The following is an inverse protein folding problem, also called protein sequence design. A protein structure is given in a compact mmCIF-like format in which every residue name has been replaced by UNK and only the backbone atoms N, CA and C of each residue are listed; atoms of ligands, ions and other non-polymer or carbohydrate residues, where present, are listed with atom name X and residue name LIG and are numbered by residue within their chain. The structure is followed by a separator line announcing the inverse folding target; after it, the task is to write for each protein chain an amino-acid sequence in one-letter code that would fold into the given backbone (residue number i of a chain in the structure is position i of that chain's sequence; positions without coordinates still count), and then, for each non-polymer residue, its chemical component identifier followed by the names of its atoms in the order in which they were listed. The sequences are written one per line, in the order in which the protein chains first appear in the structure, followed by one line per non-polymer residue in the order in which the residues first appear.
data_IF_470261131024
#
_entry.id   IF_470261131024
#
_cell.length_a   1.000
_cell.length_b   1.000
_cell.length_c   1.000
_cell.angle_alpha   90.00
_cell.angle_beta   90.00
_cell.angle_gamma   90.00
#
_symmetry.space_group_name_H-M   'P 1'
#
loop_
_entity.id
_entity.type
_entity.pdbx_description
1 polymer ?
#
# COMPACT_ATOMS: atom_id res chain seq x y z
N UNK A 1 -17.35 -17.31 -5.84
CA UNK A 1 -16.65 -17.70 -5.83
C UNK A 1 -15.12 -16.17 -4.92
N UNK A 2 -14.54 -16.93 -3.97
CA UNK A 2 -14.01 -16.09 -2.67
C UNK A 2 -13.01 -15.80 -3.23
N UNK A 3 -11.84 -14.81 -3.37
CA UNK A 3 -10.79 -14.39 -3.82
C UNK A 3 -9.89 -14.55 -2.15
N UNK A 4 -10.33 -14.13 -1.56
CA UNK A 4 -9.15 -13.58 -0.24
C UNK A 4 -10.01 -14.55 1.13
N UNK A 5 -9.35 -15.66 1.71
CA UNK A 5 -9.16 -16.45 2.62
C UNK A 5 -8.43 -15.84 3.43
N UNK A 6 -9.35 -15.71 4.61
CA UNK A 6 -8.85 -15.13 6.06
C UNK A 6 -8.29 -16.79 7.29
N UNK A 7 -7.09 -17.17 7.04
CA UNK A 7 -6.98 -18.12 8.26
C UNK A 7 -5.77 -17.19 9.24
N UNK A 8 -7.40 -17.83 10.54
CA UNK A 8 -6.86 -16.66 11.92
C UNK A 8 -6.95 -17.83 12.97
N UNK A 9 -6.01 -17.89 14.18
CA UNK A 9 -6.55 -18.63 15.22
C UNK A 9 -7.44 -18.44 16.07
N UNK A 10 -8.64 -18.47 16.72
CA UNK A 10 -10.03 -18.22 17.42
C UNK A 10 -9.21 -17.37 18.86
N UNK A 11 -8.72 -18.27 19.18
CA UNK A 11 -7.97 -17.22 20.36
C UNK A 11 -6.42 -16.51 20.21
N UNK A 12 -6.61 -15.18 20.72
CA UNK A 12 -6.24 -13.73 19.78
C UNK A 12 -6.38 -13.47 18.31
N UNK A 13 -6.98 -14.00 17.41
CA UNK A 13 -6.80 -13.66 16.09
C UNK A 13 -8.12 -13.23 16.05
N UNK A 14 -9.19 -13.70 16.68
CA UNK A 14 -10.78 -13.15 16.17
C UNK A 14 -10.73 -12.18 16.06
N UNK A 15 -10.48 -10.44 16.91
CA UNK A 15 -10.79 -9.56 16.91
C UNK A 15 -10.21 -8.92 15.18
N UNK A 16 -9.29 -9.13 14.98
CA UNK A 16 -8.41 -8.68 14.37
C UNK A 16 -9.12 -9.70 13.04
N UNK A 17 -8.98 -10.97 12.87
CA UNK A 17 -9.93 -11.17 11.42
C UNK A 17 -11.50 -10.80 10.88
N UNK A 18 -12.02 -10.43 11.95
CA UNK A 18 -13.69 -9.28 11.51
C UNK A 18 -13.04 -8.56 11.25
N UNK A 19 -12.31 -7.39 11.53
CA UNK A 19 -12.01 -6.44 11.61
C UNK A 19 -11.11 -6.33 9.59
N UNK A 20 -10.41 -7.19 9.76
CA UNK A 20 -9.81 -7.31 8.36
C UNK A 20 -10.88 -7.81 7.53
N UNK A 21 -12.27 -8.89 7.39
CA UNK A 21 -12.70 -9.20 6.56
C UNK A 21 -13.45 -7.90 6.14
N UNK A 22 -14.17 -7.57 7.45
CA UNK A 22 -14.96 -5.73 7.57
C UNK A 22 -14.61 -5.06 6.07
N UNK A 23 -13.37 -4.80 6.08
CA UNK A 23 -12.49 -3.63 5.29
C UNK A 23 -12.00 -4.40 3.92
N UNK A 24 -11.93 -5.77 3.88
CA UNK A 24 -11.98 -6.43 2.87
C UNK A 24 -12.73 -6.27 1.80
N UNK A 25 -13.95 -6.36 2.64
CA UNK A 25 -15.55 -6.96 1.75
C UNK A 25 -16.48 -4.96 1.72
N UNK A 26 -15.85 -4.28 2.35
CA UNK A 26 -15.83 -2.55 2.06
C UNK A 26 -15.23 -2.62 0.66
N UNK A 27 -13.99 -3.25 0.27
CA UNK A 27 -12.97 -3.09 -0.58
C UNK A 27 -13.39 -4.09 -1.96
N UNK A 28 -13.80 -5.19 -1.81
CA UNK A 28 -13.89 -6.09 -2.94
C UNK A 28 -14.94 -6.89 -2.75
N UNK A 29 -15.91 -6.33 -1.93
CA UNK A 29 -16.97 -7.05 -1.94
C UNK A 29 -17.74 -8.08 -1.12
N UNK A 30 -18.38 -8.27 -0.40
CA UNK A 30 -18.50 -9.22 1.04
C UNK A 30 -18.87 -10.97 0.31
N UNK A 31 -18.82 -11.02 -0.87
CA UNK A 31 -18.97 -12.02 -1.86
C UNK A 31 -17.61 -12.67 -2.18
N UNK A 32 -16.45 -11.95 -1.74
CA UNK A 32 -14.99 -11.77 -2.57
C UNK A 32 -14.19 -12.14 -1.07
N UNK A 33 -14.37 -12.22 0.13
CA UNK A 33 -13.76 -12.41 1.12
C UNK A 33 -14.41 -13.63 1.56
N UNK A 34 -13.57 -14.23 2.04
CA UNK A 34 -14.29 -16.32 2.88
C UNK A 34 -13.37 -16.05 4.48
N UNK A 35 -14.19 -15.82 5.82
CA UNK A 35 -13.59 -16.00 6.82
C UNK A 35 -14.71 -17.34 7.16
N UNK A 36 -14.37 -18.27 7.75
CA UNK A 36 -15.05 -19.65 8.04
C UNK A 36 -16.22 -19.47 9.12
N UNK A 37 -15.66 -18.56 10.00
CA UNK A 37 -17.47 -18.34 10.84
C UNK A 37 -17.92 -17.61 10.44
N UNK A 38 -17.96 -16.56 9.02
CA UNK A 38 -18.66 -15.97 8.80
C UNK A 38 -19.68 -16.73 7.45
N UNK A 39 -18.82 -17.27 6.89
CA UNK A 39 -19.09 -17.72 5.66
C UNK A 39 -19.63 -18.97 5.38
N UNK A 40 -19.33 -20.09 6.27
CA UNK A 40 -20.13 -21.29 6.57
C UNK A 40 -21.53 -21.73 6.96
N UNK A 41 -22.29 -21.54 5.82
CA UNK A 41 -23.86 -21.80 6.60
C UNK A 41 -24.22 -23.13 7.59
N UNK A 42 -24.93 -22.77 8.85
CA UNK A 42 -25.04 -23.69 9.58
C UNK A 42 -25.43 -25.22 8.65
N UNK A 43 -25.16 -26.30 9.50
CA UNK A 43 -25.00 -27.54 8.60
C UNK A 43 -24.69 -28.00 7.80
N UNK A 44 -23.57 -27.02 7.13
CA UNK A 44 -22.70 -28.02 6.23
C UNK A 44 -21.35 -28.73 7.02
N UNK A 45 -21.01 -29.30 6.04
CA UNK A 45 -19.95 -29.60 6.35
C UNK A 45 -18.26 -28.90 6.31
N UNK A 46 -18.11 -28.58 7.71
CA UNK A 46 -17.13 -27.69 8.06
C UNK A 46 -16.14 -28.08 7.56
N UNK A 47 -15.48 -29.56 7.14
CA UNK A 47 -14.35 -29.96 6.91
C UNK A 47 -14.25 -29.30 5.11
N UNK A 48 -14.75 -30.05 4.59
CA UNK A 48 -15.14 -29.93 3.13
C UNK A 48 -15.45 -27.86 2.86
N UNK A 49 -16.06 -27.57 3.37
CA UNK A 49 -16.37 -26.23 2.60
C UNK A 49 -15.02 -25.71 3.18
N UNK A 50 -14.12 -25.80 3.91
CA UNK A 50 -13.03 -24.70 4.12
C UNK A 50 -11.63 -25.46 3.52
N UNK A 51 -11.25 -26.58 3.49
CA UNK A 51 -10.11 -26.89 2.00
C UNK A 51 -10.93 -26.55 0.72
N UNK A 52 -12.04 -26.51 0.59
CA UNK A 52 -12.65 -26.35 -0.81
C UNK A 52 -12.39 -24.87 -0.96
N UNK A 53 -12.60 -23.75 0.02
CA UNK A 53 -12.95 -22.50 -0.42
C UNK A 53 -11.14 -22.18 -0.41
N UNK A 54 -10.34 -23.11 0.69
CA UNK A 54 -8.95 -22.64 0.64
C UNK A 54 -8.82 -22.55 -0.96
N UNK A 55 -8.76 -23.90 -1.57
CA UNK A 55 -8.39 -23.87 -2.91
C UNK A 55 -9.17 -22.97 -4.40
N UNK A 56 -9.95 -22.25 -3.71
CA UNK A 56 -11.16 -21.92 -4.92
C UNK A 56 -10.26 -20.16 -4.63
N UNK A 57 -9.82 -19.69 -3.38
CA UNK A 57 -9.04 -18.11 -3.19
C UNK A 57 -7.79 -18.31 -3.92
N UNK A 58 -7.34 -17.07 -4.18
CA UNK A 58 -5.82 -16.34 -4.84
C UNK A 58 -5.16 -16.25 -3.94
N UNK A 59 -5.87 -15.33 -2.80
CA UNK A 59 -4.87 -15.50 -1.56
C UNK A 59 -5.22 -15.42 -0.86
N UNK A 60 -4.29 -16.01 0.39
CA UNK A 60 -4.67 -16.06 1.60
C UNK A 60 -4.34 -15.53 2.84
N UNK A 61 -4.50 -14.80 3.58
CA UNK A 61 -3.99 -13.84 5.17
C UNK A 61 -4.05 -14.75 5.88
N UNK A 62 -2.67 -15.21 6.15
CA UNK A 62 -2.38 -15.93 7.64
C UNK A 62 -2.57 -15.01 8.72
N UNK A 63 -3.17 -14.87 9.46
CA UNK A 63 -2.93 -13.72 10.90
C UNK A 63 -2.54 -14.27 11.98
N UNK A 64 -0.80 -13.58 11.91
CA UNK A 64 -0.21 -14.36 13.27
C UNK A 64 -0.39 -13.25 14.04
N UNK A 65 -0.34 -13.49 15.34
CA UNK A 65 -0.75 -12.94 16.46
C UNK A 65 0.59 -13.43 17.54
N UNK A 66 0.66 -12.80 18.83
CA UNK A 66 1.95 -13.11 19.49
C UNK A 66 1.87 -14.69 20.13
N UNK A 67 0.44 -15.31 20.38
CA UNK A 67 0.43 -16.50 20.74
C UNK A 67 0.35 -17.57 19.62
N UNK A 68 0.03 -17.12 18.28
CA UNK A 68 0.19 -18.07 17.47
C UNK A 68 0.82 -19.11 17.32
N UNK A 69 2.18 -19.74 17.37
CA UNK A 69 3.34 -20.22 17.38
C UNK A 69 3.15 -20.86 18.47
N UNK A 70 2.82 -20.67 19.32
CA UNK A 70 2.66 -21.86 20.96
C UNK A 70 1.55 -22.07 21.31
N UNK A 71 0.63 -21.60 20.40
CA UNK A 71 -1.40 -22.07 20.78
C UNK A 71 -1.44 -23.36 21.16
N UNK A 72 -1.72 -23.71 22.31
CA UNK A 72 -1.99 -24.72 22.71
C UNK A 72 -3.19 -25.88 21.84
N UNK A 73 -2.96 -26.86 21.54
CA UNK A 73 -3.54 -27.75 20.91
C UNK A 73 -4.56 -28.01 22.13
N UNK A 74 -5.82 -28.17 21.29
CA UNK A 74 -7.43 -28.55 22.17
C UNK A 74 -7.29 -29.77 22.89
N UNK A 75 -6.82 -30.65 21.88
CA UNK A 75 -7.00 -31.98 22.89
C UNK A 75 -6.21 -32.45 23.28
N UNK A 76 -4.58 -31.67 23.42
CA UNK A 76 -3.99 -31.91 24.34
C UNK A 76 -2.45 -30.62 24.35
N UNK A 77 -3.51 -29.90 25.46
CA UNK A 77 -3.08 -28.32 26.30
C UNK A 77 -1.40 -28.69 26.39
N UNK A 78 -0.86 -29.46 26.55
CA UNK A 78 1.02 -29.37 27.12
C UNK A 78 1.58 -29.66 25.40
N UNK A 79 0.92 -29.57 24.08
CA UNK A 79 1.90 -29.30 23.02
C UNK A 79 0.97 -28.18 22.22
N UNK A 80 1.82 -27.94 21.05
CA UNK A 80 1.63 -26.65 20.22
C UNK A 80 0.45 -27.52 19.42
N UNK A 81 -0.33 -26.48 19.12
CA UNK A 81 -1.14 -26.98 18.14
C UNK A 81 -0.96 -26.89 16.87
N UNK A 82 -0.03 -26.39 16.06
CA UNK A 82 0.27 -26.48 14.64
C UNK A 82 1.27 -27.75 14.74
N UNK A 83 1.20 -28.43 15.94
CA UNK A 83 2.19 -29.62 15.60
C UNK A 83 1.24 -30.88 15.35
N UNK A 84 0.35 -30.85 15.80
CA UNK A 84 -0.76 -31.51 15.12
C UNK A 84 -1.54 -31.63 14.13
N UNK A 85 -1.21 -32.49 13.25
CA UNK A 85 -1.75 -32.62 11.79
C UNK A 85 -3.46 -32.16 11.50
N UNK A 86 -4.08 -32.47 12.41
CA UNK A 86 -5.68 -32.49 13.11
C UNK A 86 -5.80 -30.68 13.05
N UNK A 87 -5.25 -29.54 13.15
CA UNK A 87 -5.26 -28.14 13.50
C UNK A 87 -5.64 -27.84 12.22
N UNK A 88 -6.63 -26.76 11.97
CA UNK A 88 -6.95 -26.60 10.92
C UNK A 88 -6.52 -25.13 10.61
N UNK A 89 -5.74 -24.60 11.21
CA UNK A 89 -5.05 -23.38 10.68
C UNK A 89 -3.62 -24.02 10.05
N UNK A 90 -3.12 -25.10 10.35
CA UNK A 90 -2.20 -26.02 9.71
C UNK A 90 -2.83 -26.62 8.67
N UNK A 91 -4.18 -26.88 8.48
CA UNK A 91 -4.37 -28.03 6.89
C UNK A 91 -4.58 -26.71 6.07
N UNK A 92 -5.14 -25.54 6.46
CA UNK A 92 -5.42 -24.72 5.87
C UNK A 92 -4.44 -23.96 5.07
N UNK A 93 -3.14 -23.54 5.69
CA UNK A 93 -2.26 -23.43 5.41
C UNK A 93 -1.30 -24.55 4.54
N UNK A 94 -1.19 -25.63 4.36
CA UNK A 94 -0.62 -26.44 4.14
C UNK A 94 -1.41 -26.72 2.29
N UNK A 95 -2.34 -26.94 2.87
CA UNK A 95 -3.23 -26.95 1.45
C UNK A 95 -2.99 -25.56 0.60
N UNK A 96 -3.22 -24.40 1.35
CA UNK A 96 -3.14 -22.85 0.40
C UNK A 96 -1.48 -23.30 -0.68
N UNK A 97 -0.36 -23.32 0.53
CA UNK A 97 0.90 -23.42 -0.07
C UNK A 97 1.26 -24.81 -1.00
N UNK A 98 0.76 -25.83 -0.82
CA UNK A 98 0.56 -27.11 -2.25
C UNK A 98 -0.32 -26.68 -3.40
N UNK A 99 -1.36 -25.55 -2.97
CA UNK A 99 -1.94 -25.48 -4.05
C UNK A 99 -0.91 -24.05 -4.81
N UNK A 100 -0.35 -23.85 -4.63
CA UNK A 100 0.01 -22.50 -5.23
C UNK A 100 -0.27 -21.14 -4.91
N UNK A 101 -1.44 -20.74 -3.89
CA UNK A 101 -2.06 -19.69 -3.58
C UNK A 101 -0.91 -18.55 -3.32
N UNK A 102 -1.59 -17.58 -3.46
CA UNK A 102 -0.30 -16.41 -2.81
C UNK A 102 -1.13 -16.68 -0.90
N UNK A 103 0.25 -16.76 -0.29
CA UNK A 103 0.05 -16.97 0.87
C UNK A 103 0.51 -15.43 1.62
N UNK A 104 0.05 -14.87 2.25
CA UNK A 104 0.87 -13.39 3.03
C UNK A 104 0.34 -13.56 4.65
N UNK A 105 1.46 -13.39 5.22
CA UNK A 105 1.89 -13.81 6.97
C UNK A 105 0.84 -12.11 7.26
N UNK A 106 -0.01 -11.86 8.04
CA UNK A 106 -0.28 -10.80 8.64
C UNK A 106 0.26 -11.23 9.79
N UNK A 107 1.36 -9.84 10.55
CA UNK A 107 2.01 -9.96 11.37
C UNK A 107 0.57 -9.15 12.58
N UNK A 108 0.68 -9.42 13.52
CA UNK A 108 -0.97 -8.43 14.28
C UNK A 108 -0.14 -8.16 15.85
N UNK A 109 -0.26 -6.79 16.00
CA UNK A 109 0.67 -6.04 16.80
C UNK A 109 1.52 -5.82 16.87
N UNK A 110 2.46 -5.30 18.17
CA UNK A 110 4.00 -5.18 17.62
C UNK A 110 4.77 -6.16 18.52
N UNK A 111 3.92 -7.16 19.43
CA UNK A 111 4.79 -7.79 19.87
C UNK A 111 5.17 -9.25 18.91
N UNK A 112 4.04 -9.28 18.17
CA UNK A 112 4.54 -10.35 16.70
C UNK A 112 5.57 -10.22 16.20
N UNK A 113 6.30 -11.33 16.18
CA UNK A 113 7.88 -11.89 15.83
C UNK A 113 7.69 -12.60 14.54
N UNK A 114 9.09 -12.45 14.02
CA UNK A 114 9.07 -13.57 12.62
C UNK A 114 9.02 -14.77 12.55
N UNK A 115 8.68 -14.94 11.82
CA UNK A 115 8.44 -16.91 12.08
C UNK A 115 9.85 -17.47 12.12
N UNK A 116 9.68 -18.11 12.74
CA UNK A 116 11.44 -19.25 12.84
C UNK A 116 10.90 -20.60 11.93
N UNK A 117 11.45 -20.58 10.68
CA UNK A 117 11.00 -22.05 10.07
C UNK A 117 11.58 -22.84 10.89
N UNK A 118 12.49 -22.97 11.85
CA UNK A 118 13.17 -24.74 12.53
C UNK A 118 11.80 -24.89 13.81
N UNK A 119 10.79 -23.32 14.21
CA UNK A 119 9.64 -23.83 15.21
C UNK A 119 9.11 -24.29 14.49
N UNK A 120 8.55 -24.31 13.20
CA UNK A 120 7.48 -24.71 12.10
C UNK A 120 7.42 -26.13 12.27
N UNK A 121 6.18 -26.88 12.13
CA UNK A 121 6.46 -28.03 11.23
C UNK A 121 7.17 -28.01 9.82
N UNK A 122 7.83 -28.80 9.09
CA UNK A 122 8.26 -29.45 7.61
C UNK A 122 7.71 -28.61 6.82
N UNK A 123 5.98 -28.75 6.77
CA UNK A 123 5.23 -28.31 5.64
C UNK A 123 5.03 -27.13 5.59
N UNK A 124 4.80 -26.13 6.44
CA UNK A 124 4.76 -25.08 6.69
C UNK A 124 6.35 -23.92 6.93
N UNK A 125 7.39 -24.41 6.83
CA UNK A 125 8.74 -23.77 7.45
C UNK A 125 8.61 -22.83 5.66
N UNK A 126 8.08 -23.00 5.14
CA UNK A 126 8.38 -21.96 3.29
C UNK A 126 7.35 -20.38 4.48
N UNK A 127 6.36 -20.89 4.97
CA UNK A 127 5.77 -19.39 5.43
C UNK A 127 6.49 -18.51 5.91
N UNK A 128 7.71 -18.91 6.93
CA UNK A 128 8.90 -18.28 7.73
C UNK A 128 9.43 -17.33 6.40
N UNK A 129 9.82 -17.86 5.28
CA UNK A 129 10.04 -17.39 3.64
C UNK A 129 9.20 -15.99 3.15
N UNK A 130 8.50 -15.98 3.30
CA UNK A 130 7.00 -15.20 2.74
C UNK A 130 7.29 -13.98 3.38
N UNK A 131 7.14 -13.15 2.65
CA UNK A 131 7.24 -11.78 2.78
C UNK A 131 5.89 -10.99 3.75
N UNK A 132 6.04 -10.47 4.87
CA UNK A 132 5.19 -10.45 5.87
C UNK A 132 4.30 -9.13 5.59
N UNK A 133 3.14 -8.56 6.38
CA UNK A 133 2.68 -7.60 6.27
C UNK A 133 2.73 -7.33 7.70
N UNK A 134 2.55 -5.91 8.29
CA UNK A 134 2.17 -5.69 9.45
C UNK A 134 0.72 -4.95 9.91
N UNK A 135 0.29 -5.53 10.72
CA UNK A 135 -1.24 -4.94 11.05
C UNK A 135 -1.39 -4.27 12.66
N UNK A 136 -1.54 -3.19 12.56
CA UNK A 136 -1.84 -2.35 13.88
C UNK A 136 -3.03 -2.16 13.89
N UNK A 137 -3.93 -2.37 15.45
CA UNK A 137 -5.30 -2.57 15.23
C UNK A 137 -5.57 -0.92 15.55
N UNK A 138 -4.64 -0.22 16.13
CA UNK A 138 -4.37 1.49 15.84
C UNK A 138 -4.72 1.71 14.81
N UNK A 139 -4.43 1.17 13.85
CA UNK A 139 -3.80 1.84 12.33
C UNK A 139 -4.41 1.07 11.38
N UNK A 140 -5.33 0.29 11.74
CA UNK A 140 -6.00 -0.97 10.48
C UNK A 140 -6.17 -0.36 9.53
N UNK A 141 -7.57 0.67 9.28
CA UNK A 141 -7.99 1.14 7.93
C UNK A 141 -6.68 1.41 7.10
N UNK A 142 -5.63 2.55 7.65
CA UNK A 142 -4.26 2.78 6.90
C UNK A 142 -3.87 1.42 6.24
N UNK A 143 -3.22 0.32 7.69
CA UNK A 143 -2.62 -0.57 7.11
C UNK A 143 -3.49 -1.35 6.30
N UNK A 144 -4.82 -1.68 6.42
CA UNK A 144 -5.39 -2.08 5.41
C UNK A 144 -5.76 -1.78 4.37
N UNK A 145 -5.77 -0.28 3.94
CA UNK A 145 -5.37 0.31 2.83
C UNK A 145 -4.46 0.28 2.13
N UNK A 146 -3.26 0.01 2.57
CA UNK A 146 -1.80 -0.18 2.18
C UNK A 146 -1.70 -1.52 1.48
N UNK A 147 -2.53 -2.48 2.34
CA UNK A 147 -2.36 -4.26 2.10
C UNK A 147 -3.46 -4.22 0.64
N UNK A 148 -4.53 -4.34 0.56
CA UNK A 148 -5.00 -3.87 -0.25
C UNK A 148 -4.83 -3.17 -1.98
N UNK A 149 -4.31 -2.19 -1.86
CA UNK A 149 -3.37 -1.13 -2.81
C UNK A 149 -2.43 -2.75 -3.49
N UNK A 150 -1.55 -3.31 -2.75
CA UNK A 150 -0.50 -4.11 -2.79
C UNK A 150 -1.37 -5.43 -3.42
N UNK A 151 -2.06 -6.13 -3.07
CA UNK A 151 -3.12 -6.90 -3.32
C UNK A 151 -3.49 -7.11 -4.67
N UNK A 152 -4.11 -5.93 -5.15
CA UNK A 152 -4.42 -5.49 -6.47
C UNK A 152 -3.07 -5.35 -7.19
N UNK A 153 -1.92 -4.88 -7.41
CA UNK A 153 -0.74 -4.70 -8.35
C UNK A 153 -0.37 -6.42 -8.42
N UNK A 154 -0.68 -7.29 -7.34
CA UNK A 154 -0.02 -8.66 -7.60
C UNK A 154 -1.41 -9.58 -7.95
N UNK A 155 -2.57 -9.27 -8.13
CA UNK A 155 -3.94 -10.57 -8.09
C UNK A 155 -4.60 -9.59 -9.12
N UNK A 156 -5.06 -10.24 -10.55
CA UNK A 156 -5.54 -9.24 -11.43
C UNK A 156 -6.85 -9.39 -10.75
N UNK A 157 -7.58 -10.70 -10.39
CA UNK A 157 -8.78 -10.93 -9.80
C UNK A 157 -9.28 -9.98 -9.37
N UNK A 158 -8.11 -9.43 -8.06
CA UNK A 158 -8.80 -8.45 -6.97
C UNK A 158 -8.78 -7.45 -8.01
N UNK A 159 -7.96 -6.69 -8.37
CA UNK A 159 -7.84 -5.86 -9.24
C UNK A 159 -9.95 -5.65 -9.95
N UNK A 160 -9.95 -6.34 -10.37
CA UNK A 160 -11.23 -6.42 -11.38
C UNK A 160 -12.59 -6.06 -10.02
N UNK A 161 -12.16 -6.61 -8.90
CA UNK A 161 -13.39 -6.35 -8.16
C UNK A 161 -13.41 -4.77 -7.23
N UNK A 162 -12.10 -4.39 -7.22
CA UNK A 162 -12.01 -3.06 -6.70
C UNK A 162 -12.68 -1.99 -6.84
N UNK A 163 -13.68 -1.63 -5.71
CA UNK A 163 -14.87 -0.95 -5.53
C UNK A 163 -14.33 0.23 -5.45
N UNK A 164 -13.16 0.91 -5.01
CA UNK A 164 -12.56 2.18 -4.83
C UNK A 164 -11.18 2.22 -5.59
N UNK A 165 -11.22 1.84 -6.90
CA UNK A 165 -10.02 2.15 -7.79
C UNK A 165 -9.33 3.68 -7.20
N UNK A 166 -8.31 3.74 -6.88
CA UNK A 166 -7.76 4.69 -7.02
C UNK A 166 -7.84 5.27 -7.92
N UNK A 167 -8.13 7.13 -7.71
CA UNK A 167 -8.62 7.52 -9.15
C UNK A 167 -7.92 7.42 -10.30
N UNK A 168 -7.86 7.02 -11.04
CA UNK A 168 -7.21 6.69 -12.29
C UNK A 168 -6.13 7.80 -12.58
N UNK A 169 -4.86 8.10 -12.52
CA UNK A 169 -4.46 9.43 -13.00
C UNK A 169 -4.91 9.37 -14.52
N UNK A 170 -5.96 10.08 -14.21
CA UNK A 170 -6.46 10.95 -15.69
C UNK A 170 -5.15 12.01 -16.10
N UNK A 171 -4.44 11.19 -16.54
CA UNK A 171 -3.62 12.13 -17.52
C UNK A 171 -4.80 12.95 -18.31
N UNK A 172 -4.77 14.42 -17.76
CA UNK A 172 -6.07 15.27 -18.17
C UNK A 172 -4.72 15.65 -19.14
N UNK A 173 -4.41 15.79 -20.69
CA UNK A 173 -3.52 16.46 -20.85
C UNK A 173 -3.26 18.38 -21.03
N UNK A 174 -4.50 18.88 -20.55
CA UNK A 174 -4.68 19.84 -20.15
C UNK A 174 -4.52 20.54 -18.67
N UNK A 175 -3.96 19.59 -18.07
CA UNK A 175 -3.56 19.45 -16.44
C UNK A 175 -1.84 19.92 -16.98
N UNK A 176 -1.65 21.54 -16.66
CA UNK A 176 0.03 21.73 -16.28
C UNK A 176 0.00 21.48 -15.18
N UNK A 177 0.70 20.26 -15.16
CA UNK A 177 1.67 20.14 -13.81
C UNK A 177 2.22 21.19 -12.64
N UNK A 178 1.58 21.58 -12.38
CA UNK A 178 1.78 22.98 -11.25
C UNK A 178 2.06 22.45 -9.94
N UNK A 179 3.27 22.48 -9.43
CA UNK A 179 4.19 22.04 -8.50
C UNK A 179 3.59 22.97 -6.98
N UNK A 180 3.21 22.64 -6.51
CA UNK A 180 2.52 23.44 -5.11
C UNK A 180 4.22 23.51 -4.00
N UNK A 181 4.44 24.46 -4.08
CA UNK A 181 5.93 24.58 -2.96
C UNK A 181 5.79 25.31 -1.70
N UNK A 182 4.57 25.38 -1.21
CA UNK A 182 3.76 25.70 0.01
C UNK A 182 4.65 25.62 0.84
N UNK A 183 6.41 26.13 0.86
CA UNK A 183 7.25 25.30 2.10
C UNK A 183 8.77 25.61 1.99
N UNK A 184 9.54 25.77 0.75
CA UNK A 184 9.82 25.80 0.60
C UNK A 184 10.74 27.23 0.06
N UNK A 185 11.65 28.03 0.90
CA UNK A 185 11.62 29.52 0.87
C UNK A 185 13.68 29.85 0.63
N UNK A 186 13.93 29.77 -0.66
CA UNK A 186 15.36 29.68 -0.77
C UNK A 186 15.55 28.86 -1.24
N UNK A 187 16.39 29.02 -2.66
CA UNK A 187 17.18 27.83 -2.92
C UNK A 187 17.19 27.25 -4.57
N UNK A 188 18.11 26.44 -5.30
CA UNK A 188 17.72 25.41 -6.52
C UNK A 188 17.65 24.31 -6.32
N UNK A 189 16.52 23.71 -7.07
CA UNK A 189 15.98 22.25 -6.27
C UNK A 189 16.33 21.58 -7.52
N UNK A 190 16.33 20.08 -7.66
CA UNK A 190 16.25 19.18 -8.73
C UNK A 190 15.15 18.41 -8.35
N UNK A 191 14.10 18.04 -9.27
CA UNK A 191 12.61 17.63 -8.70
C UNK A 191 12.95 16.47 -9.53
N UNK A 192 12.73 14.61 -9.03
CA UNK A 192 12.62 13.76 -9.51
C UNK A 192 11.39 13.60 -10.78
N UNK A 193 11.16 13.85 -11.73
CA UNK A 193 10.66 13.84 -12.82
C UNK A 193 10.99 14.90 -13.92
N UNK A 194 9.93 14.85 -15.17
CA UNK A 194 9.99 15.61 -16.27
C UNK A 194 10.32 17.28 -16.03
N UNK A 195 10.20 17.35 -14.93
CA UNK A 195 10.14 19.00 -14.57
C UNK A 195 11.70 19.66 -14.94
N UNK A 196 12.64 19.57 -14.88
CA UNK A 196 13.86 20.13 -14.62
C UNK A 196 14.29 21.00 -13.57
N UNK A 197 15.02 21.94 -13.49
CA UNK A 197 15.64 22.77 -12.64
C UNK A 197 14.59 23.61 -11.75
N UNK A 198 14.01 23.49 -10.95
CA UNK A 198 13.47 25.27 -10.61
C UNK A 198 14.23 26.05 -9.49
N UNK A 199 13.93 27.19 -9.75
CA UNK A 199 14.37 28.27 -8.47
C UNK A 199 13.28 28.72 -7.92
N UNK A 200 13.53 29.30 -6.58
CA UNK A 200 12.26 30.03 -5.59
C UNK A 200 12.91 31.31 -5.16
N UNK A 201 12.15 32.32 -5.38
CA UNK A 201 12.45 33.86 -4.16
C UNK A 201 13.82 33.67 -4.35
N UNK A 202 14.07 34.19 -5.62
CA UNK A 202 15.44 35.09 -5.99
C UNK A 202 16.03 36.36 -5.37
N UNK A 203 16.82 36.61 -4.26
CA UNK A 203 16.58 37.78 -3.99
C UNK A 203 18.01 38.47 -4.35
N UNK A 204 19.18 38.06 -5.86
CA UNK A 204 19.99 38.73 -5.93
C UNK A 204 20.69 38.09 -7.17
N UNK A 205 21.69 37.85 -8.09
CA UNK A 205 22.58 37.27 -8.69
C UNK A 205 22.72 35.70 -8.18
N UNK A 206 22.32 34.43 -9.13
CA UNK A 206 22.23 33.14 -9.33
C UNK A 206 23.03 32.78 -10.55
N UNK A 207 23.93 31.63 -10.41
CA UNK A 207 24.46 31.11 -11.79
C UNK A 207 23.75 29.64 -11.22
N UNK A 208 23.56 29.17 -12.12
CA UNK A 208 22.67 28.09 -12.43
C UNK A 208 23.86 26.87 -12.82
N UNK A 209 25.14 27.09 -13.43
CA UNK A 209 26.13 26.28 -13.99
C UNK A 209 25.91 26.46 -15.21
N UNK A 210 27.31 25.66 -15.99
CA UNK A 210 27.29 25.63 -17.57
C UNK A 210 27.03 24.38 -18.21
N UNK A 211 25.39 23.56 -17.62
CA UNK A 211 24.91 22.79 -17.97
C UNK A 211 23.41 23.01 -19.15
N UNK A 212 23.55 22.16 -20.01
CA UNK A 212 21.59 22.53 -20.55
C UNK A 212 20.63 22.31 -19.60
N UNK A 213 19.89 23.52 -19.78
CA UNK A 213 17.94 23.46 -19.26
C UNK A 213 17.57 22.37 -19.90
N UNK A 214 17.01 21.09 -19.87
CA UNK A 214 16.31 20.92 -20.75
C UNK A 214 15.00 21.42 -20.21
N UNK A 215 13.98 22.12 -20.88
CA UNK A 215 12.91 21.77 -20.85
C UNK A 215 12.31 21.50 -21.82
N UNK A 216 10.93 20.83 -21.65
CA UNK A 216 10.07 20.20 -23.06
C UNK A 216 9.63 21.54 -23.98
N UNK A 217 10.14 22.78 -23.84
CA UNK A 217 9.73 23.57 -24.83
C UNK A 217 10.93 24.40 -24.94
N UNK A 218 12.12 24.30 -25.16
CA UNK A 218 13.30 24.61 -25.45
C UNK A 218 13.17 25.96 -25.15
N UNK A 219 12.53 26.90 -24.22
CA UNK A 219 12.61 27.75 -23.30
C UNK A 219 12.43 27.75 -21.81
N UNK A 220 12.91 28.66 -20.87
CA UNK A 220 12.77 28.08 -19.57
C UNK A 220 11.74 28.94 -19.29
N UNK A 221 11.11 28.51 -18.01
CA UNK A 221 9.28 29.16 -18.34
C UNK A 221 9.79 29.77 -16.62
N UNK A 222 9.75 31.26 -16.57
CA UNK A 222 10.16 32.25 -15.37
C UNK A 222 8.49 32.46 -15.17
N UNK A 223 8.27 32.41 -14.15
CA UNK A 223 6.83 32.98 -13.41
C UNK A 223 7.40 33.93 -11.76
N UNK A 224 7.30 34.81 -11.82
CA UNK A 224 7.24 36.10 -10.93
C UNK A 224 7.50 37.24 -11.17
N UNK A 225 7.09 38.37 -10.91
CA UNK A 225 7.99 39.46 -11.14
C UNK A 225 8.80 40.30 -10.98
N UNK A 226 9.19 41.34 -11.79
CA UNK A 226 11.16 41.43 -11.54
C UNK A 226 12.32 40.40 -11.83
N UNK A 227 11.95 39.22 -13.05
CA UNK A 227 13.20 38.44 -12.92
C UNK A 227 14.02 38.45 -14.34
N UNK A 228 15.26 38.59 -14.20
CA UNK A 228 15.53 38.96 -15.82
C UNK A 228 16.66 37.32 -15.84
N UNK A 229 16.45 36.82 -16.85
CA UNK A 229 17.21 35.59 -17.43
C UNK A 229 18.37 35.78 -18.43
N UNK A 230 19.18 35.34 -18.70
CA UNK A 230 20.26 35.50 -19.67
C UNK A 230 20.68 33.95 -19.65
N UNK A 231 20.88 33.02 -20.50
CA UNK A 231 21.72 32.26 -21.26
C UNK A 231 22.29 32.10 -22.11
N UNK A 232 23.34 31.42 -22.39
CA UNK A 232 24.25 31.16 -23.73
C UNK A 232 24.82 32.28 -24.57
N UNK A 233 25.60 32.16 -25.19
CA UNK A 233 26.03 33.81 -25.50
C UNK A 233 25.37 34.24 -26.78
N UNK A 234 25.43 35.64 -25.75
CA UNK A 234 24.56 36.79 -25.64
C UNK A 234 24.61 37.26 -27.31
N UNK A 235 23.54 36.88 -27.91
CA UNK A 235 23.30 37.28 -29.57
C UNK A 235 21.89 38.01 -29.76
N UNK A 236 21.29 38.12 -28.53
CA UNK A 236 19.51 38.24 -29.06
C UNK A 236 19.20 38.79 -27.41
N UNK A 237 18.02 40.25 -27.79
CA UNK A 237 17.82 41.11 -26.89
C UNK A 237 17.17 40.34 -25.64
N UNK A 238 17.18 41.17 -24.53
CA UNK A 238 16.81 41.63 -23.00
C UNK A 238 15.41 41.30 -22.93
N UNK A 239 14.68 40.42 -22.41
CA UNK A 239 13.04 40.14 -22.54
C UNK A 239 12.80 40.34 -20.99
N UNK A 240 12.24 41.50 -20.54
CA UNK A 240 11.59 41.98 -19.54
C UNK A 240 10.03 41.85 -19.71
N UNK A 241 9.35 41.50 -18.23
CA UNK A 241 8.22 41.12 -18.36
C UNK A 241 7.77 42.00 -16.86
N UNK A 242 6.88 42.28 -16.81
CA UNK A 242 6.36 43.61 -15.98
C UNK A 242 5.15 43.26 -15.68
N UNK A 243 4.82 42.62 -14.17
CA UNK A 243 2.99 42.07 -14.29
C UNK A 243 2.51 43.63 -13.62
N UNK A 244 1.01 43.29 -13.70
CA UNK A 244 0.23 44.73 -13.23
C UNK A 244 0.41 44.95 -11.99
N UNK A 245 0.68 46.16 -11.28
CA UNK A 245 0.53 46.96 -10.31
C UNK A 245 -0.55 46.25 -9.62
N UNK A 246 -0.17 45.64 -8.46
CA UNK A 246 -0.88 45.24 -7.32
C UNK A 246 -1.35 46.80 -6.37
N UNK A 247 -2.74 47.02 -6.28
CA UNK A 247 -3.20 48.05 -5.32
C UNK A 247 -2.55 47.62 -3.99
N UNK A 248 -2.00 48.91 -3.12
CA UNK A 248 -1.71 49.02 -1.96
C UNK A 248 -2.81 49.19 -1.66
N UNK A 249 -3.25 48.55 -0.11
CA UNK A 249 -4.19 47.96 0.75
C UNK A 249 -4.58 49.50 1.69
N UNK A 250 -4.13 50.98 0.85
CA UNK A 250 -4.51 51.68 1.58
C UNK A 250 -5.96 52.72 0.83
N UNK A 251 -5.96 52.18 -0.43
CA UNK A 251 -7.19 53.19 -1.33
C UNK A 251 -8.22 52.62 -1.11
N UNK A 252 -8.71 52.51 0.09
CA UNK A 252 -10.38 52.24 0.42
C UNK A 252 -10.33 53.70 1.63
N UNK A 253 -10.99 54.72 0.71
CA UNK A 253 -11.41 55.38 1.79
C UNK A 253 -12.28 56.73 1.09
#
# INVERSE_FOLDING_TARGET
MHEVFINYRTQGGKEAAYMCHERLSARFGDGSVFLAAKSIPPGTNYADALISNVRRSHVLLALIDEHWLDAPDRKNPGRRALVNRQDWVRRELEEALTSGILVVPLMIGRSAVQLDARRLPKSLAELAECQYERLTLRAIDTDMARLCDRLIRQVPELAALDRHPAPAATSDPDRESGVHNSGQRGGIGQVNGSLGTFVNESHGPLHTGSGDQIHQNHSPKITGDSTNYVAGNNHGGIRQEFGPRVPRKDDER
#
